data_IF_464844986610
#
_entry.id   IF_464844986610
#
_cell.length_a   1.000
_cell.length_b   1.000
_cell.length_c   1.000
_cell.angle_alpha   90.00
_cell.angle_beta   90.00
_cell.angle_gamma   90.00
#
_symmetry.space_group_name_H-M   'P 1'
#
loop_
_entity.id
_entity.type
_entity.pdbx_description
1 polymer ?
#
# COMPACT_ATOMS: atom_id res chain seq x y z
N UNK A 1 56.91 -11.50 -9.89
CA UNK A 1 55.99 -10.72 -10.63
C UNK A 1 55.00 -10.36 -9.83
N UNK A 2 54.80 -9.53 -8.53
CA UNK A 2 54.86 -7.90 -8.73
C UNK A 2 53.22 -7.79 -8.50
N UNK A 3 53.29 -7.23 -7.32
CA UNK A 3 51.89 -6.44 -6.63
C UNK A 3 51.08 -5.62 -6.89
N UNK A 4 50.42 -5.03 -7.26
CA UNK A 4 49.56 -3.91 -7.26
C UNK A 4 48.53 -3.58 -6.29
N UNK A 5 48.95 -2.80 -5.52
CA UNK A 5 47.44 -2.57 -4.43
C UNK A 5 47.81 -1.10 -4.56
N UNK A 6 46.51 -0.95 -4.77
CA UNK A 6 46.25 0.49 -4.99
C UNK A 6 45.84 1.10 -3.91
N UNK A 7 46.81 2.02 -3.53
CA UNK A 7 46.80 3.24 -1.91
C UNK A 7 45.80 4.05 -2.93
N UNK A 8 44.80 4.18 -2.21
CA UNK A 8 43.79 5.38 -1.97
C UNK A 8 43.75 6.79 -0.71
N UNK A 9 45.18 7.53 -1.52
CA UNK A 9 45.29 8.38 0.04
C UNK A 9 44.40 9.15 0.54
N UNK A 10 43.33 9.46 1.42
CA UNK A 10 42.44 10.42 2.15
C UNK A 10 43.28 11.54 2.49
N UNK A 11 43.30 13.09 1.80
CA UNK A 11 43.77 13.86 2.70
C UNK A 11 42.72 14.37 3.16
N UNK A 12 42.84 14.31 4.89
CA UNK A 12 42.48 15.28 5.79
C UNK A 12 43.24 16.42 5.73
N UNK A 13 42.24 17.67 5.20
CA UNK A 13 42.67 18.88 5.19
C UNK A 13 42.75 19.55 6.97
N UNK A 14 43.27 19.81 7.79
CA UNK A 14 42.85 20.26 8.87
C UNK A 14 42.91 22.05 8.30
N UNK A 15 41.94 22.33 8.93
CA UNK A 15 41.58 24.19 9.18
C UNK A 15 40.33 24.31 10.48
N UNK A 16 40.90 24.76 11.32
CA UNK A 16 39.77 26.09 12.18
C UNK A 16 39.99 25.97 13.77
N UNK A 17 41.16 26.10 14.25
CA UNK A 17 40.99 27.01 16.00
C UNK A 17 39.87 27.65 15.75
N UNK A 18 39.17 27.30 16.75
CA UNK A 18 38.19 27.84 17.54
C UNK A 18 38.60 27.79 19.20
N UNK A 19 39.27 28.78 19.75
CA UNK A 19 39.45 28.89 20.97
C UNK A 19 38.48 28.96 21.72
N UNK A 20 38.16 28.40 23.04
CA UNK A 20 37.54 29.24 24.07
C UNK A 20 35.96 29.50 24.49
N UNK A 21 36.04 27.83 25.23
CA UNK A 21 35.01 28.00 26.49
C UNK A 21 35.21 26.83 27.28
N UNK A 22 36.16 27.13 28.47
CA UNK A 22 35.99 26.23 29.92
C UNK A 22 34.62 26.37 30.09
N UNK A 23 34.40 24.91 30.21
CA UNK A 23 33.59 24.24 31.31
C UNK A 23 33.94 23.35 32.39
N UNK A 24 33.53 23.18 33.44
CA UNK A 24 34.66 22.24 34.28
C UNK A 24 33.97 20.74 34.19
N UNK A 25 35.71 20.39 34.37
CA UNK A 25 35.87 19.04 35.11
C UNK A 25 34.52 17.89 35.39
N UNK A 26 34.22 17.64 34.09
CA UNK A 26 33.21 16.02 34.74
C UNK A 26 33.33 15.35 35.30
N UNK A 27 33.36 14.61 36.88
CA UNK A 27 34.14 13.20 37.76
C UNK A 27 33.61 12.75 36.58
N UNK A 28 35.02 11.45 36.50
CA UNK A 28 34.52 10.41 36.18
C UNK A 28 33.33 9.44 36.67
N UNK A 29 32.47 8.98 35.74
CA UNK A 29 31.59 8.07 35.94
C UNK A 29 32.03 6.64 36.14
N UNK A 30 32.30 6.25 37.02
CA UNK A 30 32.67 4.60 37.06
C UNK A 30 31.93 4.29 36.61
N UNK A 31 31.95 2.91 35.80
CA UNK A 31 31.39 1.96 35.21
C UNK A 31 30.79 1.10 36.12
N UNK A 32 29.81 1.28 36.96
CA UNK A 32 29.18 0.24 37.98
C UNK A 32 29.05 -1.26 37.02
N UNK A 33 30.01 -1.74 37.20
CA UNK A 33 29.94 -3.64 36.76
C UNK A 33 28.56 -3.86 37.43
N UNK A 34 27.19 -4.29 36.38
CA UNK A 34 26.43 -4.86 37.19
C UNK A 34 26.92 -6.13 37.37
N UNK A 35 27.18 -6.76 38.75
CA UNK A 35 27.08 -7.69 39.48
C UNK A 35 25.72 -9.10 39.17
N UNK A 36 26.36 -9.78 37.90
CA UNK A 36 25.70 -10.37 37.59
C UNK A 36 25.17 -11.36 38.98
N UNK A 37 23.90 -11.09 39.56
CA UNK A 37 23.41 -12.45 40.26
C UNK A 37 23.44 -13.72 39.60
N UNK A 38 23.50 -14.75 40.13
CA UNK A 38 23.74 -16.27 39.51
C UNK A 38 22.18 -16.55 39.53
N UNK A 39 21.71 -16.40 38.05
CA UNK A 39 20.66 -17.48 37.73
C UNK A 39 20.20 -18.65 38.47
N UNK A 40 19.80 -19.15 39.08
CA UNK A 40 19.11 -20.54 39.70
C UNK A 40 18.48 -20.79 38.40
N UNK A 41 19.20 -21.73 37.86
CA UNK A 41 18.26 -22.56 36.77
C UNK A 41 17.49 -23.27 37.38
N UNK A 42 15.52 -23.43 37.19
CA UNK A 42 14.96 -24.35 37.49
C UNK A 42 15.57 -25.38 36.40
N UNK A 43 15.08 -26.85 37.35
CA UNK A 43 15.68 -27.86 36.93
C UNK A 43 14.48 -28.29 36.18
N UNK A 44 13.88 -27.98 35.41
CA UNK A 44 12.71 -29.14 33.99
C UNK A 44 13.30 -29.83 33.59
N UNK A 45 13.07 -30.83 34.33
CA UNK A 45 12.97 -32.45 33.65
C UNK A 45 12.52 -32.25 32.47
N UNK A 46 12.79 -31.98 31.25
CA UNK A 46 11.72 -32.32 30.10
C UNK A 46 12.44 -33.72 29.72
N UNK A 47 11.88 -34.62 29.70
CA UNK A 47 11.82 -36.12 28.95
C UNK A 47 11.81 -36.00 27.32
N UNK A 48 12.82 -35.55 27.03
CA UNK A 48 13.43 -35.64 25.42
C UNK A 48 13.27 -36.53 25.12
N UNK A 49 11.61 -37.34 24.18
CA UNK A 49 11.96 -38.11 23.41
C UNK A 49 12.34 -37.30 21.88
N UNK A 50 13.28 -36.87 22.09
CA UNK A 50 13.86 -36.78 20.52
C UNK A 50 13.44 -37.74 19.28
N UNK A 51 12.67 -37.12 18.11
CA UNK A 51 12.68 -38.02 17.20
C UNK A 51 13.49 -38.15 16.21
N UNK A 52 14.32 -39.58 16.42
CA UNK A 52 15.11 -39.72 15.47
C UNK A 52 15.19 -39.51 13.98
N UNK A 53 16.01 -38.72 13.87
CA UNK A 53 16.10 -37.94 12.56
C UNK A 53 17.07 -39.56 11.28
N UNK A 54 16.77 -40.27 10.60
CA UNK A 54 17.19 -41.22 10.18
C UNK A 54 18.45 -41.04 9.28
N UNK A 55 19.14 -41.77 9.54
CA UNK A 55 20.51 -41.50 8.84
C UNK A 55 20.35 -41.31 7.30
N UNK A 56 21.20 -40.57 6.24
CA UNK A 56 21.20 -40.42 4.94
C UNK A 56 21.27 -41.13 3.99
N UNK A 57 21.15 -42.54 4.41
CA UNK A 57 21.90 -43.09 3.61
C UNK A 57 20.57 -44.42 3.03
N UNK A 58 19.11 -43.67 3.36
CA UNK A 58 18.23 -45.26 3.17
C UNK A 58 17.27 -44.61 2.28
N UNK A 59 17.80 -43.42 1.23
CA UNK A 59 16.71 -42.82 0.29
C UNK A 59 17.13 -43.60 -1.03
N UNK A 60 16.19 -45.00 -1.22
CA UNK A 60 16.84 -46.36 -2.35
C UNK A 60 14.56 -46.45 -2.66
N UNK A 61 14.67 -45.68 -3.67
CA UNK A 61 13.21 -46.61 -4.25
C UNK A 61 11.73 -46.29 -4.46
N UNK A 62 11.96 -44.70 -4.83
CA UNK A 62 10.67 -43.97 -5.69
C UNK A 62 11.41 -43.71 -6.85
N UNK A 63 11.55 -44.35 -7.61
CA UNK A 63 12.27 -44.19 -9.59
C UNK A 63 11.62 -43.32 -10.28
N UNK A 64 11.04 -42.17 -9.56
CA UNK A 64 10.05 -41.08 -9.63
C UNK A 64 11.36 -40.00 -10.81
N UNK A 65 11.41 -40.15 -11.68
CA UNK A 65 12.68 -39.26 -12.93
C UNK A 65 12.00 -37.53 -12.34
N UNK A 66 13.34 -36.56 -12.52
CA UNK A 66 12.59 -35.13 -12.43
C UNK A 66 11.71 -34.83 -13.48
N UNK A 67 11.33 -35.66 -14.39
CA UNK A 67 10.63 -35.49 -15.04
C UNK A 67 9.19 -35.48 -14.63
N UNK A 68 9.24 -36.73 -14.27
CA UNK A 68 7.79 -37.01 -13.16
C UNK A 68 6.97 -36.29 -12.65
N UNK A 69 8.41 -35.36 -11.66
CA UNK A 69 7.79 -34.16 -11.03
C UNK A 69 7.77 -32.99 -11.60
N UNK A 70 8.15 -32.41 -13.03
CA UNK A 70 7.68 -32.03 -13.62
C UNK A 70 6.14 -32.13 -14.49
N UNK A 71 5.91 -33.43 -14.49
CA UNK A 71 4.43 -33.84 -15.32
C UNK A 71 3.84 -33.78 -14.41
N UNK A 72 3.87 -33.74 -13.17
CA UNK A 72 2.68 -33.72 -11.95
C UNK A 72 2.69 -31.79 -11.97
N UNK A 73 4.02 -31.06 -11.62
CA UNK A 73 3.15 -29.39 -12.11
C UNK A 73 2.94 -28.38 -13.18
N UNK A 74 2.63 -29.60 -14.03
CA UNK A 74 2.12 -28.70 -15.22
C UNK A 74 0.79 -29.35 -15.89
N UNK A 75 0.03 -30.48 -15.08
CA UNK A 75 -1.02 -30.75 -15.03
C UNK A 75 -2.03 -30.85 -14.41
N UNK A 76 -2.69 -29.70 -14.00
CA UNK A 76 -3.59 -29.40 -12.96
C UNK A 76 -4.67 -30.39 -12.79
N UNK A 77 -4.73 -31.19 -11.60
CA UNK A 77 -6.52 -31.69 -11.60
C UNK A 77 -7.27 -31.02 -11.99
N UNK A 78 -8.12 -32.08 -13.10
CA UNK A 78 -9.38 -32.26 -13.30
C UNK A 78 -9.74 -31.63 -12.54
N UNK A 79 -10.77 -30.73 -12.38
CA UNK A 79 -11.83 -30.29 -11.47
C UNK A 79 -12.61 -31.23 -11.00
N UNK A 80 -12.38 -31.12 -9.74
CA UNK A 80 -13.65 -31.89 -9.08
C UNK A 80 -14.84 -30.95 -8.99
N UNK A 81 -15.70 -31.54 -10.03
CA UNK A 81 -16.98 -31.03 -10.37
C UNK A 81 -17.47 -30.62 -8.71
N UNK A 82 -17.50 -30.20 -7.84
CA UNK A 82 -18.31 -29.59 -7.13
C UNK A 82 -19.50 -28.98 -7.39
N UNK A 83 -20.34 -29.82 -7.43
CA UNK A 83 -21.87 -29.47 -7.73
C UNK A 83 -22.82 -28.06 -6.89
N UNK A 84 -22.72 -27.24 -7.73
CA UNK A 84 -22.93 -25.59 -7.26
C UNK A 84 -24.77 -25.91 -7.68
N UNK A 85 -25.35 -26.00 -6.64
CA UNK A 85 -26.45 -25.72 -6.50
C UNK A 85 -27.05 -25.13 -7.59
N UNK A 86 -27.96 -25.71 -8.45
CA UNK A 86 -28.28 -25.04 -9.59
C UNK A 86 -29.18 -24.07 -8.61
N UNK A 87 -28.98 -22.58 -9.23
CA UNK A 87 -29.79 -20.98 -8.73
C UNK A 87 -31.33 -21.13 -9.01
N UNK A 88 -32.60 -21.26 -8.12
CA UNK A 88 -33.91 -21.64 -8.59
C UNK A 88 -33.95 -21.09 -9.07
N UNK A 89 -34.84 -21.44 -10.33
CA UNK A 89 -35.89 -20.38 -11.51
C UNK A 89 -36.37 -19.44 -10.94
N UNK A 90 -35.88 -18.08 -10.94
CA UNK A 90 -37.22 -17.00 -10.75
C UNK A 90 -37.71 -16.53 -11.34
N UNK A 91 -39.01 -16.65 -11.08
CA UNK A 91 -40.71 -16.69 -11.88
C UNK A 91 -40.58 -15.29 -12.43
N UNK A 92 -40.58 -15.41 -13.76
CA UNK A 92 -40.46 -14.08 -14.49
C UNK A 92 -41.57 -13.31 -13.82
N UNK A 93 -40.79 -11.66 -13.75
CA UNK A 93 -41.98 -11.18 -13.10
C UNK A 93 -43.00 -10.39 -14.52
N UNK A 94 -44.71 -10.36 -13.46
CA UNK A 94 -45.59 -10.01 -14.24
C UNK A 94 -45.41 -9.08 -15.85
N UNK A 95 -45.70 -9.31 -16.65
CA UNK A 95 -45.85 -8.16 -17.66
C UNK A 95 -46.65 -6.69 -17.05
N UNK A 96 -46.16 -6.01 -16.98
CA UNK A 96 -46.41 -4.64 -16.50
C UNK A 96 -46.38 -3.72 -17.91
N UNK A 97 -47.47 -3.71 -18.91
CA UNK A 97 -47.94 -2.55 -19.34
C UNK A 97 -46.47 -2.06 -20.37
N UNK A 98 -46.43 -2.42 -21.53
CA UNK A 98 -45.37 -1.69 -22.36
C UNK A 98 -46.00 0.02 -22.81
N UNK A 99 -45.15 0.64 -22.43
CA UNK A 99 -45.45 2.11 -23.03
C UNK A 99 -44.93 2.10 -24.40
N UNK A 100 -45.95 2.04 -25.45
CA UNK A 100 -44.80 2.30 -27.14
C UNK A 100 -43.67 3.53 -26.99
N UNK A 101 -42.48 2.56 -27.47
CA UNK A 101 -41.24 3.69 -28.09
C UNK A 101 -41.78 3.76 -29.69
N UNK A 102 -41.68 5.19 -29.89
CA UNK A 102 -41.27 5.33 -31.57
C UNK A 102 -40.60 4.96 -32.12
N UNK A 103 -40.66 4.19 -33.03
CA UNK A 103 -39.75 3.43 -34.11
C UNK A 103 -38.68 4.46 -34.93
N UNK A 104 -37.57 5.10 -33.88
CA UNK A 104 -36.70 5.65 -34.99
C UNK A 104 -35.97 4.85 -36.49
N UNK A 105 -36.22 5.28 -37.25
CA UNK A 105 -35.69 4.76 -38.69
C UNK A 105 -34.24 5.26 -38.61
N UNK A 106 -33.42 4.00 -38.90
CA UNK A 106 -32.39 3.75 -39.72
C UNK A 106 -32.47 3.81 -41.24
N UNK A 107 -31.80 5.12 -41.55
CA UNK A 107 -31.25 5.15 -42.85
C UNK A 107 -30.07 4.27 -43.21
N UNK A 108 -30.12 3.16 -44.43
CA UNK A 108 -28.94 2.76 -44.67
C UNK A 108 -28.60 3.02 -46.31
N UNK A 109 -27.69 3.78 -46.12
CA UNK A 109 -26.94 4.58 -47.57
C UNK A 109 -25.77 4.92 -47.49
N UNK A 110 -24.63 4.83 -47.93
CA UNK A 110 -24.04 4.24 -49.15
C UNK A 110 -22.61 4.72 -49.34
N UNK A 111 -21.74 3.57 -49.74
CA UNK A 111 -20.41 3.97 -50.17
C UNK A 111 -19.94 4.48 -51.24
N UNK A 112 -19.40 5.47 -51.38
CA UNK A 112 -18.63 6.07 -52.37
C UNK A 112 -18.58 7.49 -52.70
N UNK A 113 -17.55 8.38 -53.22
CA UNK A 113 -17.27 9.58 -53.45
C UNK A 113 -16.79 10.74 -53.43
N UNK A 114 -15.84 11.58 -53.28
CA UNK A 114 -15.30 12.76 -54.01
C UNK A 114 -14.91 14.01 -53.20
N UNK A 115 -13.81 14.23 -52.92
CA UNK A 115 -13.48 15.68 -53.05
C UNK A 115 -14.12 17.10 -53.61
N UNK A 116 -14.51 17.45 -52.91
CA UNK A 116 -14.75 19.09 -52.87
C UNK A 116 -14.76 19.76 -51.56
N UNK A 117 -14.31 21.18 -51.39
CA UNK A 117 -14.23 22.76 -51.46
C UNK A 117 -14.06 23.05 -49.88
N UNK A 118 -13.11 23.42 -49.43
CA UNK A 118 -13.28 24.19 -48.18
C UNK A 118 -13.95 25.26 -48.35
N UNK A 119 -15.03 24.90 -47.45
CA UNK A 119 -15.70 26.64 -47.11
C UNK A 119 -15.55 27.09 -45.46
N UNK A 120 -14.55 27.67 -44.90
CA UNK A 120 -14.65 28.44 -43.37
C UNK A 120 -15.72 28.52 -42.87
N UNK A 121 -16.87 28.00 -42.59
CA UNK A 121 -17.46 28.70 -41.96
C UNK A 121 -17.34 28.71 -40.57
N UNK A 122 -17.44 30.53 -40.24
CA UNK A 122 -17.34 30.80 -39.03
C UNK A 122 -18.38 30.17 -37.79
N UNK A 123 -18.21 29.19 -37.37
CA UNK A 123 -18.87 28.65 -36.08
C UNK A 123 -18.52 29.73 -34.80
N UNK A 124 -19.25 30.29 -34.47
CA UNK A 124 -19.31 31.33 -33.65
C UNK A 124 -19.49 30.61 -32.27
N UNK A 125 -18.38 30.35 -31.57
CA UNK A 125 -17.66 29.62 -30.36
C UNK A 125 -19.02 30.37 -29.40
N UNK A 126 -20.07 30.37 -28.99
CA UNK A 126 -21.15 30.26 -28.18
C UNK A 126 -20.23 29.72 -26.97
N UNK A 127 -19.83 30.39 -26.45
CA UNK A 127 -19.19 30.60 -24.61
C UNK A 127 -20.08 30.12 -23.62
N UNK A 128 -19.67 28.73 -23.36
CA UNK A 128 -20.22 28.26 -22.50
C UNK A 128 -19.89 28.81 -20.95
N UNK A 129 -20.81 29.70 -20.78
CA UNK A 129 -21.50 30.64 -19.77
C UNK A 129 -21.80 29.63 -18.34
N UNK A 130 -22.47 28.04 -18.80
CA UNK A 130 -22.89 27.10 -17.74
C UNK A 130 -21.78 27.01 -16.83
N UNK A 131 -20.33 26.73 -17.15
CA UNK A 131 -19.87 26.06 -16.33
C UNK A 131 -19.67 26.79 -14.84
N UNK A 132 -20.06 27.33 -14.66
CA UNK A 132 -20.02 28.16 -13.00
C UNK A 132 -21.07 27.63 -12.17
N UNK A 133 -21.82 27.68 -12.57
CA UNK A 133 -23.17 27.60 -11.89
C UNK A 133 -23.37 25.85 -11.76
N UNK A 134 -22.86 25.27 -12.42
CA UNK A 134 -23.07 23.93 -12.73
C UNK A 134 -21.47 23.29 -11.50
N UNK A 135 -20.67 23.96 -11.12
CA UNK A 135 -19.77 23.50 -10.65
C UNK A 135 -20.22 24.19 -9.59
N UNK A 136 -20.85 25.15 -9.34
CA UNK A 136 -21.18 25.50 -7.31
C UNK A 136 -22.40 24.39 -6.75
N UNK A 137 -23.61 24.20 -7.86
CA UNK A 137 -24.47 23.20 -7.36
C UNK A 137 -23.87 21.46 -7.08
N UNK A 138 -22.71 21.28 -7.86
CA UNK A 138 -21.76 20.13 -7.95
C UNK A 138 -21.31 20.16 -6.64
N UNK A 139 -20.99 21.34 -5.98
CA UNK A 139 -20.45 21.56 -4.88
C UNK A 139 -21.26 20.97 -3.73
N UNK A 140 -22.32 22.07 -4.07
CA UNK A 140 -22.83 22.17 -2.71
C UNK A 140 -23.80 19.93 -2.60
N UNK A 141 -24.05 19.82 -3.53
CA UNK A 141 -24.62 18.22 -3.82
C UNK A 141 -23.43 17.07 -3.43
N UNK A 142 -22.27 17.22 -3.35
CA UNK A 142 -20.57 16.79 -2.87
C UNK A 142 -20.12 17.21 -1.36
N UNK A 143 -20.97 18.30 -0.75
CA UNK A 143 -20.76 18.92 0.67
C UNK A 143 -20.69 17.97 1.80
N UNK A 144 -21.71 17.32 1.38
CA UNK A 144 -22.70 16.13 2.54
C UNK A 144 -21.77 14.62 2.34
N UNK A 145 -21.58 14.59 1.25
CA UNK A 145 -20.95 13.05 1.07
C UNK A 145 -19.90 13.16 1.92
N UNK A 146 -19.66 11.96 2.73
CA UNK A 146 -19.32 11.37 3.48
C UNK A 146 -17.15 10.88 2.79
N UNK A 147 -16.39 11.67 3.66
CA UNK A 147 -14.75 11.33 2.74
C UNK A 147 -14.39 9.91 2.91
N UNK A 148 -14.21 9.23 1.75
CA UNK A 148 -13.97 7.65 2.31
C UNK A 148 -13.14 7.62 3.10
N UNK A 149 -12.70 6.53 3.76
CA UNK A 149 -11.58 5.69 4.39
C UNK A 149 -10.84 5.11 3.27
N UNK A 150 -9.50 4.76 4.10
CA UNK A 150 -8.50 3.65 3.33
C UNK A 150 -9.35 2.25 2.82
N UNK A 151 -9.87 1.58 4.09
CA UNK A 151 -10.89 0.86 3.99
C UNK A 151 -11.58 0.59 2.69
N UNK A 152 -12.41 1.49 2.55
CA UNK A 152 -13.62 1.78 1.80
C UNK A 152 -12.79 1.71 -0.01
N UNK A 153 -11.45 2.48 -0.10
CA UNK A 153 -10.45 2.48 -0.75
C UNK A 153 -10.17 1.03 -1.31
N UNK A 154 -9.83 0.20 -0.68
CA UNK A 154 -9.03 -0.98 -0.74
C UNK A 154 -9.92 -1.56 -0.93
N UNK A 155 -11.22 -1.77 -0.54
CA UNK A 155 -12.56 -2.82 -1.01
C UNK A 155 -12.98 -2.44 -2.29
N UNK A 156 -12.92 -0.82 -2.93
CA UNK A 156 -13.27 -0.90 -4.15
C UNK A 156 -12.03 -1.32 -5.18
N UNK A 157 -10.98 -1.34 -4.97
CA UNK A 157 -9.57 -1.96 -5.97
C UNK A 157 -10.12 -3.45 -6.06
N UNK A 158 -10.07 -4.42 -4.43
CA UNK A 158 -10.54 -6.12 -4.55
C UNK A 158 -11.47 -6.01 -5.48
N UNK A 159 -12.98 -5.52 -5.05
CA UNK A 159 -14.02 -5.84 -6.25
C UNK A 159 -14.14 -5.79 -7.43
N UNK A 160 -12.90 -4.59 -7.07
CA UNK A 160 -12.39 -4.08 -9.37
C UNK A 160 -11.50 -5.29 -9.66
N UNK A 161 -10.54 -5.58 -8.98
CA UNK A 161 -9.89 -6.84 -9.07
C UNK A 161 -10.21 -7.99 -9.40
N UNK A 162 -10.97 -8.44 -8.57
CA UNK A 162 -11.33 -9.73 -8.29
C UNK A 162 -12.78 -10.58 -8.91
N UNK A 163 -14.08 -9.50 -9.15
CA UNK A 163 -14.94 -9.51 -9.30
C UNK A 163 -15.52 -8.90 -10.39
N UNK A 164 -14.19 -8.12 -11.29
CA UNK A 164 -14.42 -6.99 -12.36
C UNK A 164 -15.52 -6.08 -12.27
N UNK A 165 -16.50 -5.89 -11.17
CA UNK A 165 -17.35 -4.82 -11.20
C UNK A 165 -17.33 -3.54 -12.03
N UNK A 166 -18.49 -3.33 -12.72
CA UNK A 166 -18.42 -2.17 -13.30
C UNK A 166 -18.47 -0.65 -12.40
N UNK A 167 -17.64 0.21 -12.85
CA UNK A 167 -17.46 1.45 -12.08
C UNK A 167 -18.51 2.50 -11.75
N UNK A 168 -19.36 1.77 -12.48
CA UNK A 168 -21.28 2.37 -12.30
C UNK A 168 -21.69 1.84 -11.43
N UNK A 169 -21.27 0.13 -11.07
CA UNK A 169 -21.85 -0.34 -9.56
C UNK A 169 -21.22 0.56 -8.58
N UNK A 170 -19.84 0.51 -8.31
CA UNK A 170 -18.74 0.57 -7.63
C UNK A 170 -19.12 2.39 -7.10
N UNK A 171 -19.72 3.30 -8.01
CA UNK A 171 -19.90 4.33 -7.51
C UNK A 171 -21.61 4.50 -6.96
N UNK A 172 -22.18 3.36 -7.54
CA UNK A 172 -23.43 3.06 -6.66
C UNK A 172 -23.17 2.56 -5.08
N UNK A 173 -22.48 1.63 -5.38
CA UNK A 173 -22.41 0.88 -3.57
C UNK A 173 -21.70 1.72 -2.61
N UNK A 174 -20.66 2.69 -3.10
CA UNK A 174 -19.80 3.26 -2.00
C UNK A 174 -20.38 5.22 -2.11
N UNK A 175 -21.69 5.18 -2.79
CA UNK A 175 -22.21 6.97 -2.65
C UNK A 175 -21.50 7.61 -3.53
N UNK A 176 -20.30 7.56 -4.61
CA UNK A 176 -19.48 8.35 -5.10
C UNK A 176 -19.77 8.54 -6.44
N UNK A 177 -19.29 9.26 -7.36
CA UNK A 177 -19.66 10.08 -8.66
C UNK A 177 -18.16 9.06 -9.53
N UNK A 178 -18.78 8.40 -10.28
CA UNK A 178 -18.43 7.57 -11.58
C UNK A 178 -16.86 8.47 -11.66
N UNK A 179 -16.46 9.58 -12.03
CA UNK A 179 -15.25 10.58 -11.58
C UNK A 179 -14.35 10.04 -10.73
N UNK A 180 -15.36 10.19 -9.30
CA UNK A 180 -14.26 9.89 -8.12
C UNK A 180 -14.17 8.24 -8.25
N UNK A 181 -14.73 7.33 -8.76
CA UNK A 181 -14.32 5.78 -8.73
C UNK A 181 -12.92 5.91 -9.67
N UNK A 182 -13.14 6.60 -10.94
CA UNK A 182 -11.89 6.47 -11.54
C UNK A 182 -11.18 6.42 -11.47
N UNK A 183 -10.95 8.33 -10.44
CA UNK A 183 -9.68 8.71 -10.04
C UNK A 183 -8.84 8.00 -8.77
N UNK A 184 -9.93 7.29 -8.20
CA UNK A 184 -9.21 6.23 -7.01
C UNK A 184 -8.72 4.80 -7.88
N UNK A 185 -9.09 4.54 -9.16
CA UNK A 185 -8.64 3.25 -9.66
C UNK A 185 -7.69 3.77 -10.66
N UNK A 186 -7.36 4.46 -10.93
CA UNK A 186 -6.08 4.85 -11.21
C UNK A 186 -4.86 3.95 -11.09
N UNK A 187 -3.74 3.58 -11.41
CA UNK A 187 -2.73 2.33 -11.47
C UNK A 187 -2.03 2.82 -10.46
N UNK A 188 -1.53 4.33 -10.28
CA UNK A 188 -0.81 4.74 -9.57
C UNK A 188 -1.57 5.65 -8.38
N UNK A 189 -2.46 5.62 -8.10
CA UNK A 189 -3.74 5.32 -6.67
C UNK A 189 -3.32 4.32 -6.24
N UNK A 190 -3.78 3.48 -6.67
CA UNK A 190 -3.67 2.03 -6.51
C UNK A 190 -2.09 1.68 -5.72
N UNK A 191 -1.22 1.86 -6.07
CA UNK A 191 0.10 1.41 -5.67
C UNK A 191 0.12 2.03 -4.29
N UNK A 192 -0.23 3.75 -4.77
CA UNK A 192 0.01 4.56 -3.44
C UNK A 192 -0.96 3.88 -2.02
N UNK A 193 -2.05 3.60 -2.21
CA UNK A 193 -3.17 3.04 -1.50
C UNK A 193 -2.63 1.36 -0.92
N UNK A 194 -2.22 0.51 -1.63
CA UNK A 194 -1.73 -0.54 -1.77
C UNK A 194 -0.53 -0.40 -0.52
N UNK A 195 0.55 0.87 -0.90
CA UNK A 195 1.95 0.98 0.47
C UNK A 195 1.72 1.81 1.76
N UNK A 196 0.53 2.21 1.12
CA UNK A 196 -0.06 2.81 2.90
C UNK A 196 -0.62 1.86 3.58
N UNK A 197 -1.05 0.74 3.28
CA UNK A 197 -1.92 -0.06 3.63
C UNK A 197 -0.76 -0.96 4.17
N UNK A 198 0.45 -1.47 3.50
CA UNK A 198 1.36 -2.32 3.66
C UNK A 198 2.44 -1.59 4.99
N UNK A 199 2.47 -0.02 5.30
CA UNK A 199 3.06 0.50 5.56
C UNK A 199 2.18 0.35 7.61
N UNK A 200 1.28 -0.38 7.28
CA UNK A 200 0.54 -0.71 8.45
C UNK A 200 -0.29 1.00 9.36
N UNK A 201 -1.33 2.02 8.06
CA UNK A 201 -2.05 2.41 8.08
C UNK A 201 -2.92 1.87 8.77
N UNK A 202 -3.84 2.93 9.81
CA UNK A 202 -5.10 2.72 10.39
C UNK A 202 -6.23 2.73 9.04
N UNK A 203 -7.06 1.63 8.86
CA UNK A 203 -8.33 1.43 7.92
C UNK A 203 -9.22 2.64 8.02
N UNK A 204 -9.68 3.18 9.28
CA UNK A 204 -10.36 4.08 9.39
C UNK A 204 -9.53 5.59 8.88
N UNK A 205 -8.95 5.72 8.26
CA UNK A 205 -8.16 6.93 7.84
C UNK A 205 -8.91 7.63 6.46
N UNK A 206 -8.96 8.65 6.65
CA UNK A 206 -9.86 9.20 5.49
C UNK A 206 -9.29 10.12 4.31
N UNK A 207 -7.59 10.62 4.90
CA UNK A 207 -6.97 11.73 4.38
C UNK A 207 -5.06 10.98 4.87
N UNK A 208 -4.44 10.94 3.98
CA UNK A 208 -3.45 10.22 3.77
C UNK A 208 -2.55 11.94 3.36
N UNK A 209 -1.50 12.59 3.81
CA UNK A 209 -0.84 13.48 2.94
C UNK A 209 -0.09 12.75 2.49
N UNK A 210 0.27 13.49 1.04
CA UNK A 210 1.69 12.73 0.14
C UNK A 210 2.94 12.67 0.51
N UNK A 211 3.10 13.67 1.40
CA UNK A 211 4.12 14.32 1.45
C UNK A 211 5.21 12.85 1.98
N UNK A 212 4.71 11.43 2.96
CA UNK A 212 5.89 11.14 3.71
C UNK A 212 6.21 9.80 2.84
N UNK A 213 7.58 9.64 3.22
CA UNK A 213 8.04 8.44 2.91
C UNK A 213 7.19 7.08 3.86
N UNK A 214 6.53 6.41 2.72
CA UNK A 214 6.23 5.27 3.17
C UNK A 214 6.92 3.91 3.46
N UNK A 215 8.10 4.08 3.01
CA UNK A 215 9.32 2.98 3.40
C UNK A 215 9.84 3.46 4.53
N UNK A 216 9.73 4.85 5.12
CA UNK A 216 10.00 4.88 6.11
C UNK A 216 9.22 4.73 7.08
N UNK A 217 7.92 5.25 7.17
CA UNK A 217 6.60 4.80 7.98
C UNK A 217 6.52 3.51 8.22
N UNK A 218 6.72 2.45 7.42
CA UNK A 218 6.92 1.04 7.27
C UNK A 218 8.05 0.77 8.48
N UNK A 219 9.28 0.90 8.33
CA UNK A 219 10.37 0.41 9.43
C UNK A 219 9.72 1.06 10.56
N UNK A 220 9.18 1.82 10.98
CA UNK A 220 8.85 3.11 12.21
C UNK A 220 8.25 2.06 13.05
N UNK A 221 7.11 1.64 11.99
CA UNK A 221 5.82 1.15 12.36
C UNK A 221 6.08 -0.50 13.07
N UNK A 222 7.25 -1.18 12.09
CA UNK A 222 7.29 -2.49 12.54
C UNK A 222 8.17 -2.50 13.61
N UNK A 223 9.14 -1.57 14.08
CA UNK A 223 9.55 -1.34 15.32
C UNK A 223 8.79 -0.90 16.57
N UNK A 224 7.93 -0.40 16.11
CA UNK A 224 7.01 0.48 17.39
C UNK A 224 6.22 -1.10 17.48
N UNK A 225 5.73 -1.94 16.54
CA UNK A 225 4.56 -3.32 17.01
C UNK A 225 5.97 -3.54 17.96
N UNK A 226 6.63 -4.13 17.73
CA UNK A 226 7.83 -4.98 18.38
C UNK A 226 8.25 -4.76 19.66
N UNK A 227 7.86 -3.52 19.89
CA UNK A 227 8.20 -2.41 21.34
C UNK A 227 7.26 -1.92 21.94
N UNK A 228 5.89 -2.61 22.19
CA UNK A 228 4.65 -1.92 22.79
C UNK A 228 4.53 -1.48 23.95
N UNK A 229 5.82 -2.83 24.58
CA UNK A 229 5.73 -2.23 26.08
C UNK A 229 6.58 -1.77 26.81
N UNK A 230 7.41 -0.35 26.16
CA UNK A 230 8.58 0.47 26.29
C UNK A 230 7.66 1.60 26.95
N UNK A 231 8.06 2.04 28.26
CA UNK A 231 7.85 2.90 28.79
C UNK A 231 8.50 4.36 27.62
N UNK A 232 8.22 5.55 27.63
CA UNK A 232 8.74 6.62 26.64
C UNK A 232 8.63 6.40 25.53
N UNK A 233 8.12 5.61 24.73
CA UNK A 233 7.38 5.15 23.14
C UNK A 233 7.60 6.18 22.57
N UNK A 234 7.44 7.68 22.92
CA UNK A 234 7.49 9.01 21.87
C UNK A 234 9.03 9.61 21.85
N UNK A 235 10.22 9.22 22.41
CA UNK A 235 11.09 9.28 22.47
C UNK A 235 11.71 8.29 22.15
N UNK A 236 11.66 7.07 21.35
CA UNK A 236 12.43 5.78 21.07
C UNK A 236 11.84 6.20 19.72
N UNK A 237 10.54 6.26 19.44
CA UNK A 237 10.18 6.35 18.04
C UNK A 237 11.03 7.76 17.24
N UNK A 238 10.86 8.34 17.74
CA UNK A 238 12.00 10.17 17.59
C UNK A 238 12.95 9.39 16.90
N UNK A 239 13.99 8.99 17.92
CA UNK A 239 15.06 8.46 17.36
C UNK A 239 15.78 7.34 16.99
N UNK A 240 14.60 6.28 16.57
CA UNK A 240 14.67 5.53 15.31
C UNK A 240 14.06 6.16 14.19
N UNK A 241 13.18 6.76 14.55
CA UNK A 241 13.15 7.41 12.86
C UNK A 241 13.81 8.25 12.24
N UNK A 242 14.61 9.00 13.25
CA UNK A 242 16.07 9.75 12.59
C UNK A 242 17.19 8.70 12.13
N UNK A 243 17.38 7.71 12.73
CA UNK A 243 18.13 6.77 13.10
C UNK A 243 18.05 6.18 11.26
N UNK A 244 16.78 6.05 10.90
CA UNK A 244 16.64 4.97 9.67
C UNK A 244 16.45 6.17 9.10
N UNK A 245 15.13 7.68 8.83
CA UNK A 245 15.68 8.33 8.06
C UNK A 245 17.01 8.52 7.36
N UNK A 246 18.64 8.41 8.39
CA UNK A 246 19.31 8.78 8.20
C UNK A 246 20.59 7.84 7.42
N UNK A 247 19.88 6.70 7.72
CA UNK A 247 20.47 5.29 6.68
C UNK A 247 19.91 5.52 5.65
N UNK A 248 18.16 5.76 5.16
CA UNK A 248 18.03 6.10 3.76
C UNK A 248 18.37 7.53 3.05
N UNK A 249 19.05 8.21 3.59
CA UNK A 249 19.76 8.98 3.20
C UNK A 249 18.70 10.86 2.90
N UNK A 250 18.24 10.48 4.16
CA UNK A 250 16.78 11.32 4.15
C UNK A 250 17.08 12.90 4.53
N UNK A 251 17.88 13.61 4.62
CA UNK A 251 18.78 14.26 4.84
C UNK A 251 18.01 15.55 5.54
N UNK A 252 16.51 15.92 4.65
CA UNK A 252 15.66 17.19 4.97
C UNK A 252 14.69 16.39 5.76
N UNK A 253 14.89 14.95 6.14
CA UNK A 253 13.50 14.74 7.29
C UNK A 253 13.98 14.82 9.07
N UNK A 254 12.86 15.56 9.68
CA UNK A 254 12.88 15.76 11.10
C UNK A 254 11.99 15.01 11.74
N UNK A 255 12.28 14.06 12.39
CA UNK A 255 11.52 13.74 13.46
C UNK A 255 10.56 14.52 14.33
N UNK A 256 10.21 15.82 14.07
CA UNK A 256 9.05 16.75 15.06
C UNK A 256 8.02 15.85 15.73
N UNK A 257 7.92 16.66 17.02
CA UNK A 257 6.84 16.11 17.84
C UNK A 257 5.66 16.20 17.12
N UNK A 258 5.13 17.28 16.03
CA UNK A 258 3.98 16.75 15.34
C UNK A 258 3.95 15.92 14.70
N UNK A 259 5.20 15.34 13.83
CA UNK A 259 5.04 14.57 12.99
C UNK A 259 5.14 12.86 13.89
N UNK A 260 5.62 12.74 15.02
CA UNK A 260 5.19 11.57 16.29
C UNK A 260 3.67 11.62 16.26
N UNK A 261 3.08 12.61 16.57
CA UNK A 261 1.76 12.91 16.82
C UNK A 261 0.81 12.51 15.94
N UNK A 262 1.07 12.94 15.11
CA UNK A 262 0.16 12.26 13.52
C UNK A 262 0.41 11.28 13.03
N UNK A 263 1.73 10.50 13.49
CA UNK A 263 2.40 9.09 13.06
C UNK A 263 1.59 8.09 14.12
N UNK A 264 1.49 8.12 15.06
CA UNK A 264 0.65 7.36 15.85
C UNK A 264 -0.66 7.56 16.05
N UNK A 265 -1.31 8.66 15.62
CA UNK A 265 -2.38 8.75 15.04
C UNK A 265 -2.75 8.13 13.65
N UNK A 266 -2.22 8.26 13.00
CA UNK A 266 -2.21 7.43 11.68
C UNK A 266 -2.32 5.88 11.80
N UNK A 267 -1.59 5.22 12.74
CA UNK A 267 -0.98 3.91 13.08
C UNK A 267 -2.11 3.43 13.73
N UNK A 268 -2.67 4.48 14.45
CA UNK A 268 -4.10 4.02 15.73
C UNK A 268 -3.11 3.65 17.31
N UNK A 269 -1.64 4.26 17.50
CA UNK A 269 -1.23 3.79 18.82
C UNK A 269 -1.82 5.10 19.38
N UNK A 270 -1.98 4.60 20.77
CA UNK A 270 -2.84 5.65 21.87
C UNK A 270 -1.58 5.79 22.74
#
# INVERSE_FOLDING_TARGET
>A
MESLLLNQQISLGENGLFAGNRLPLLQAFEPLQPKLAPLRQPSFLLDSAAPSIPPPSQVIQLGLTLEDLMYMALNPLPDRQLSIPQPLPCSPPSPLMAVAKPEAVRPQASEECADMVEEADEEEEEGDGETLDKRARHSIACKSKSKLTLAEKLEMIRLRDELQVSQAYLAYRFGKSRSAVSKILRVENIAKLKALAGAGVHRSIRRCSSNHDSVLEQRVHEFVENNLHIEKRRVMIRDYAQTVATQMGLSNFKATRSWIGRFMKRHGFK
#
